data_IF_652843630632
#
_entry.id   IF_652843630632
#
_cell.length_a   1.000
_cell.length_b   1.000
_cell.length_c   1.000
_cell.angle_alpha   90.00
_cell.angle_beta   90.00
_cell.angle_gamma   90.00
#
_symmetry.space_group_name_H-M   'P 1'
#
loop_
_entity.id
_entity.type
_entity.pdbx_description
1 polymer ?
#
# COMPACT_ATOMS: atom_id res chain seq x y z
N UNK A 1 33.99 13.88 -8.50
CA UNK A 1 33.37 13.06 -7.79
C UNK A 1 33.83 11.93 -7.80
N UNK A 2 34.28 10.75 -6.72
CA UNK A 2 34.61 9.63 -6.92
C UNK A 2 33.40 8.63 -7.08
N UNK A 3 33.62 7.83 -8.21
CA UNK A 3 31.98 6.82 -8.37
C UNK A 3 31.33 6.41 -7.24
N UNK A 4 32.34 5.95 -6.13
CA UNK A 4 31.86 5.40 -4.49
C UNK A 4 30.71 6.73 -4.07
N UNK A 5 31.11 8.18 -4.66
CA UNK A 5 30.29 9.23 -3.55
C UNK A 5 29.02 9.10 -4.64
N UNK A 6 29.27 9.30 -6.19
CA UNK A 6 27.76 9.40 -6.72
C UNK A 6 27.29 8.26 -6.78
N UNK A 7 27.51 6.85 -6.53
CA UNK A 7 26.71 5.93 -5.74
C UNK A 7 26.14 5.87 -4.76
N UNK A 8 26.14 6.46 -3.52
CA UNK A 8 26.09 6.88 -1.95
C UNK A 8 24.88 7.98 -2.11
N UNK A 9 25.20 9.10 -2.89
CA UNK A 9 24.34 9.80 -3.47
C UNK A 9 22.52 9.43 -4.16
N UNK A 10 23.36 8.41 -5.06
CA UNK A 10 22.21 7.89 -5.64
C UNK A 10 21.15 6.93 -4.91
N UNK A 11 21.93 6.17 -4.37
CA UNK A 11 21.14 5.40 -3.22
C UNK A 11 20.25 6.65 -2.00
N UNK A 12 21.29 7.42 -1.45
CA UNK A 12 20.43 8.38 -0.45
C UNK A 12 19.17 8.69 -1.53
N UNK A 13 19.32 9.44 -2.35
CA UNK A 13 18.14 9.95 -3.36
C UNK A 13 16.80 9.11 -3.29
N UNK A 14 17.20 7.75 -3.97
CA UNK A 14 16.02 6.33 -4.24
C UNK A 14 15.40 6.26 -2.96
N UNK A 15 16.02 6.47 -1.78
CA UNK A 15 15.23 6.61 -0.54
C UNK A 15 14.53 7.46 -0.36
N UNK A 16 14.62 8.27 -0.22
CA UNK A 16 13.95 9.53 -0.17
C UNK A 16 13.10 9.76 -1.10
N UNK A 17 13.11 9.49 -2.73
CA UNK A 17 11.96 9.22 -3.64
C UNK A 17 11.03 8.14 -2.74
N UNK A 18 11.55 6.92 -2.63
CA UNK A 18 10.76 5.99 -1.91
C UNK A 18 9.95 6.23 -1.07
N UNK A 19 10.71 7.22 0.14
CA UNK A 19 9.92 7.57 1.15
C UNK A 19 8.69 8.73 0.92
N UNK A 20 8.95 9.56 -0.14
CA UNK A 20 8.18 10.39 -0.65
C UNK A 20 6.95 10.01 -1.15
N UNK A 21 7.13 8.89 -1.86
CA UNK A 21 6.16 7.89 -2.29
C UNK A 21 4.81 6.96 -1.48
N UNK A 22 5.90 6.69 -0.40
CA UNK A 22 5.28 6.06 0.46
C UNK A 22 3.82 7.10 1.25
N UNK A 23 4.57 8.27 1.58
CA UNK A 23 3.42 9.05 2.19
C UNK A 23 2.32 9.86 1.68
N UNK A 24 2.24 9.02 0.13
CA UNK A 24 0.68 9.53 -0.82
C UNK A 24 0.13 8.37 -0.96
N UNK A 25 0.67 6.86 -0.23
CA UNK A 25 0.14 5.79 -0.62
C UNK A 25 -1.77 5.69 -0.19
N UNK A 26 -2.60 5.29 -0.82
CA UNK A 26 -3.85 5.42 -0.11
C UNK A 26 -4.77 6.86 -0.70
N UNK A 27 -4.23 7.71 -1.36
CA UNK A 27 -4.50 9.30 -1.92
C UNK A 27 -4.01 9.09 -3.42
N UNK A 28 -3.48 8.36 -3.82
CA UNK A 28 -3.42 8.44 -5.55
C UNK A 28 -4.13 7.74 -6.41
N UNK A 29 -4.66 6.54 -5.77
CA UNK A 29 -5.45 5.53 -6.93
C UNK A 29 -6.61 6.16 -7.77
N UNK A 30 -6.87 5.55 -8.95
CA UNK A 30 -6.05 4.43 -9.37
C UNK A 30 -4.57 4.97 -9.94
N UNK A 31 -4.01 6.00 -9.92
CA UNK A 31 -2.35 6.32 -9.93
C UNK A 31 -2.01 5.71 -8.91
N UNK A 32 -0.08 5.58 -9.89
CA UNK A 32 0.88 5.19 -8.51
C UNK A 32 0.98 5.99 -8.03
N UNK A 33 1.30 5.69 -6.67
CA UNK A 33 2.06 6.29 -5.71
C UNK A 33 3.74 6.80 -5.54
N UNK A 34 4.14 7.69 -6.64
CA UNK A 34 5.60 7.69 -7.71
C UNK A 34 6.15 8.58 -6.28
N UNK A 35 7.02 8.67 -5.89
CA UNK A 35 8.05 9.59 -5.64
C UNK A 35 9.04 10.29 -6.60
N UNK A 36 9.28 11.22 -6.67
CA UNK A 36 10.64 11.72 -7.23
C UNK A 36 11.84 13.03 -6.80
N UNK A 37 12.94 12.63 -6.81
CA UNK A 37 13.83 13.68 -6.11
C UNK A 37 14.74 14.12 -6.94
N UNK A 38 15.34 15.49 -7.52
CA UNK A 38 16.18 16.41 -8.00
C UNK A 38 17.54 16.57 -7.36
N UNK A 39 19.11 16.08 -7.85
CA UNK A 39 20.16 15.96 -7.49
C UNK A 39 21.25 16.69 -8.09
N UNK A 40 21.26 18.42 -8.01
CA UNK A 40 22.55 18.45 -8.88
C UNK A 40 23.68 18.01 -8.47
N UNK A 41 24.96 18.15 -9.77
CA UNK A 41 26.03 17.53 -9.43
C UNK A 41 26.87 17.70 -8.15
N UNK A 42 26.90 19.04 -7.44
CA UNK A 42 27.11 19.15 -5.70
C UNK A 42 26.32 18.06 -5.20
N UNK A 43 25.48 17.32 -5.08
CA UNK A 43 25.26 16.17 -4.65
C UNK A 43 24.10 16.09 -3.37
N UNK A 44 23.78 17.54 -2.98
CA UNK A 44 22.86 18.12 -2.31
C UNK A 44 21.35 17.78 -3.03
N UNK A 45 20.44 17.00 -2.13
CA UNK A 45 19.08 16.76 -2.72
C UNK A 45 18.54 18.52 -2.80
N UNK A 46 17.36 18.80 -3.99
CA UNK A 46 16.87 20.37 -4.29
C UNK A 46 15.67 20.42 -4.66
N UNK A 47 14.95 18.92 -4.84
CA UNK A 47 13.41 19.13 -4.92
C UNK A 47 13.20 17.69 -5.17
N UNK A 48 12.24 17.69 -4.18
CA UNK A 48 11.32 16.36 -3.71
C UNK A 48 9.72 16.71 -4.29
N UNK A 49 9.61 15.37 -5.06
CA UNK A 49 8.20 15.20 -5.09
C UNK A 49 7.53 13.86 -5.18
N UNK A 50 5.97 14.02 -4.91
CA UNK A 50 5.67 12.71 -4.97
C UNK A 50 3.84 12.94 -5.51
N UNK A 51 3.26 11.98 -6.63
CA UNK A 51 2.40 11.66 -6.88
C UNK A 51 0.97 12.66 -5.77
N UNK A 52 0.34 13.74 -7.02
CA UNK A 52 -0.84 14.37 -6.50
C UNK A 52 -2.00 13.68 -6.43
N UNK A 53 -2.96 13.70 -5.35
CA UNK A 53 -4.40 13.40 -6.22
C UNK A 53 -4.78 13.43 -7.08
N UNK A 54 -5.73 12.61 -7.81
CA UNK A 54 -6.28 12.61 -9.42
C UNK A 54 -6.32 13.49 -9.44
N UNK A 55 -5.94 14.11 -10.98
CA UNK A 55 -6.19 14.88 -11.58
C UNK A 55 -4.82 15.98 -11.09
N UNK A 56 -4.07 16.18 -10.32
CA UNK A 56 -3.21 17.00 -9.72
C UNK A 56 -1.75 16.38 -10.83
N UNK A 57 -0.60 17.16 -10.41
CA UNK A 57 1.11 16.56 -10.85
C UNK A 57 1.16 15.67 -10.15
N UNK A 58 2.00 14.72 -11.41
CA UNK A 58 3.26 14.07 -11.26
C UNK A 58 4.20 14.07 -10.30
N UNK A 59 5.64 13.03 -9.69
CA UNK A 59 6.05 13.24 -9.13
C UNK A 59 6.85 14.33 -9.57
N UNK A 60 7.41 14.02 -10.42
CA UNK A 60 8.51 14.62 -11.49
C UNK A 60 8.35 16.15 -11.44
N UNK A 61 7.06 16.72 -11.71
CA UNK A 61 6.44 17.62 -11.82
C UNK A 61 6.48 18.64 -10.86
N UNK A 62 6.28 17.82 -9.81
CA UNK A 62 6.61 18.42 -8.22
C UNK A 62 8.02 18.37 -7.73
N UNK A 63 8.62 17.63 -7.89
CA UNK A 63 10.24 17.66 -7.83
C UNK A 63 10.83 18.70 -8.77
N UNK A 64 10.76 18.96 -9.99
CA UNK A 64 10.94 19.86 -10.66
C UNK A 64 10.52 21.39 -10.55
N UNK A 65 9.35 21.25 -9.74
CA UNK A 65 8.74 22.67 -9.40
C UNK A 65 9.37 23.13 -7.97
N UNK A 66 9.69 22.49 -6.88
CA UNK A 66 10.55 22.51 -6.04
C UNK A 66 12.35 22.75 -6.64
N UNK A 67 12.57 22.21 -7.31
CA UNK A 67 14.34 22.24 -7.52
C UNK A 67 14.18 23.80 -8.14
N UNK A 68 13.47 24.31 -9.28
CA UNK A 68 13.68 25.42 -9.89
C UNK A 68 14.89 25.31 -10.97
N UNK A 69 15.57 26.12 -11.51
CA UNK A 69 16.25 26.16 -12.10
C UNK A 69 17.69 25.72 -11.73
N UNK A 70 17.72 24.74 -10.65
CA UNK A 70 18.48 24.25 -10.16
C UNK A 70 18.90 22.59 -11.04
N UNK A 71 17.28 22.42 -11.24
CA UNK A 71 17.12 21.23 -12.07
C UNK A 71 17.91 20.97 -13.78
N UNK A 72 18.44 22.00 -13.75
CA UNK A 72 19.48 21.90 -15.12
C UNK A 72 20.76 21.34 -14.74
N UNK A 73 21.18 20.24 -15.77
CA UNK A 73 22.01 19.36 -15.33
C UNK A 73 22.11 18.30 -14.02
N UNK A 74 20.82 18.90 -13.34
CA UNK A 74 20.82 17.63 -12.44
C UNK A 74 20.46 16.22 -13.11
N UNK A 75 20.61 15.43 -11.71
CA UNK A 75 20.06 13.91 -12.08
C UNK A 75 18.74 13.67 -11.36
N UNK A 76 17.66 13.48 -12.19
CA UNK A 76 16.15 13.13 -11.60
C UNK A 76 16.35 11.78 -10.70
N UNK A 77 16.09 10.99 -9.84
CA UNK A 77 15.62 9.76 -9.36
C UNK A 77 14.26 9.38 -8.99
N UNK A 78 13.76 8.39 -9.42
CA UNK A 78 12.04 8.09 -9.54
C UNK A 78 12.10 6.57 -9.62
N UNK A 79 10.59 6.35 -8.62
CA UNK A 79 10.52 5.46 -8.27
C UNK A 79 10.07 4.38 -8.97
N UNK A 80 9.24 5.26 -10.29
CA UNK A 80 8.43 4.29 -11.50
C UNK A 80 9.21 5.40 -12.92
N UNK A 81 8.89 4.64 -14.01
CA UNK A 81 9.63 4.85 -15.42
C UNK A 81 8.63 6.44 -15.99
N UNK A 82 9.19 7.56 -15.68
CA UNK A 82 8.84 8.67 -16.22
C UNK A 82 7.58 8.72 -17.92
N UNK A 83 6.40 9.23 -17.60
CA UNK A 83 5.45 8.69 -18.59
C UNK A 83 5.84 9.34 -19.55
N UNK A 84 5.52 8.71 -21.21
CA UNK A 84 5.37 9.37 -22.54
C UNK A 84 4.73 9.86 -22.80
N UNK A 85 3.54 9.31 -22.05
CA UNK A 85 2.01 9.90 -22.92
C UNK A 85 1.35 10.72 -22.25
N UNK A 86 0.57 11.92 -22.82
CA UNK A 86 0.10 13.14 -22.55
C UNK A 86 -1.28 12.83 -22.06
N UNK A 87 -1.25 12.76 -21.12
CA UNK A 87 -2.84 12.32 -20.48
C UNK A 87 -3.27 13.76 -19.84
N UNK A 88 -3.54 13.75 -18.47
CA UNK A 88 -4.58 15.24 -17.92
C UNK A 88 -3.61 16.40 -17.76
N UNK A 89 -1.79 15.93 -17.56
CA UNK A 89 -0.44 16.56 -17.31
C UNK A 89 -0.01 16.24 -18.70
N UNK A 90 0.80 17.33 -19.51
CA UNK A 90 1.79 16.98 -20.22
C UNK A 90 3.17 15.13 -19.68
N UNK A 91 3.89 14.91 -20.82
CA UNK A 91 4.60 13.88 -20.26
C UNK A 91 5.43 13.87 -19.55
N UNK A 92 5.82 13.44 -18.14
CA UNK A 92 6.98 13.93 -17.69
C UNK A 92 8.38 13.65 -18.16
N UNK A 93 8.55 12.64 -18.63
CA UNK A 93 10.01 12.73 -20.00
C UNK A 93 10.17 14.06 -20.58
N UNK A 94 8.89 14.81 -21.21
CA UNK A 94 9.01 15.93 -22.11
C UNK A 94 9.65 17.16 -20.60
N UNK A 95 9.01 16.88 -19.44
CA UNK A 95 8.98 17.54 -18.42
C UNK A 95 10.63 17.51 -17.45
N UNK A 96 11.00 16.83 -17.94
CA UNK A 96 12.27 16.53 -17.40
C UNK A 96 13.28 16.88 -18.51
N UNK A 97 12.96 17.01 -20.00
CA UNK A 97 13.62 16.95 -20.75
C UNK A 97 13.59 18.60 -20.79
N UNK A 98 12.45 19.33 -21.30
CA UNK A 98 12.43 20.65 -20.46
C UNK A 98 13.46 21.63 -19.90
N UNK A 99 13.27 20.85 -18.65
CA UNK A 99 14.10 21.48 -17.49
C UNK A 99 15.48 21.11 -18.06
N UNK A 100 15.82 20.67 -18.45
CA UNK A 100 17.10 20.05 -19.20
C UNK A 100 18.08 19.36 -17.75
N UNK A 101 17.47 18.47 -17.33
CA UNK A 101 17.90 17.45 -16.47
C UNK A 101 19.19 16.22 -17.38
N UNK A 102 20.00 16.21 -17.00
CA UNK A 102 20.95 15.49 -17.45
C UNK A 102 21.15 13.97 -17.27
N UNK A 103 20.31 13.20 -16.19
CA UNK A 103 20.22 12.24 -16.03
C UNK A 103 19.31 11.26 -15.57
N UNK A 104 18.71 10.36 -15.62
CA UNK A 104 17.45 10.26 -15.00
C UNK A 104 17.87 8.74 -14.68
N UNK A 105 17.70 8.55 -13.23
CA UNK A 105 17.56 7.21 -12.73
C UNK A 105 16.00 6.77 -12.21
N UNK A 106 15.36 5.44 -12.51
CA UNK A 106 13.99 4.60 -12.18
C UNK A 106 14.20 3.53 -11.85
N UNK A 107 13.53 3.58 -10.41
CA UNK A 107 13.56 1.91 -9.97
C UNK A 107 12.39 0.62 -10.62
N UNK A 108 11.68 1.46 -11.43
CA UNK A 108 10.34 0.20 -12.05
C UNK A 108 9.72 0.57 -13.79
N UNK A 109 9.86 -0.25 -14.42
CA UNK A 109 9.47 0.01 -15.55
C UNK A 109 8.06 0.31 -15.15
N UNK A 110 7.39 0.90 -16.29
CA UNK A 110 5.66 1.03 -16.11
C UNK A 110 5.26 0.36 -17.28
N UNK A 111 4.53 -1.07 -16.45
CA UNK A 111 3.79 -2.08 -17.16
C UNK A 111 2.77 -2.00 -17.85
N UNK A 112 2.27 -0.08 -17.97
CA UNK A 112 0.81 0.09 -18.72
C UNK A 112 1.55 1.05 -20.22
N UNK A 113 0.75 0.21 -21.02
CA UNK A 113 1.53 0.37 -22.45
C UNK A 113 1.13 1.87 -22.98
N UNK A 114 0.15 2.35 -22.24
CA UNK A 114 -0.37 3.95 -22.64
C UNK A 114 0.93 4.55 -21.80
N UNK A 115 1.50 3.99 -20.47
CA UNK A 115 2.72 5.36 -19.99
C UNK A 115 3.77 4.82 -20.33
N UNK A 116 4.32 4.11 -20.66
CA UNK A 116 5.45 3.38 -20.56
C UNK A 116 6.24 3.96 -22.09
N UNK A 117 7.36 3.88 -22.27
CA UNK A 117 8.15 4.58 -22.92
C UNK A 117 8.91 5.76 -22.84
N UNK A 118 9.20 6.29 -21.75
CA UNK A 118 9.37 7.66 -21.29
C UNK A 118 11.28 7.37 -21.36
N UNK A 119 11.43 6.34 -21.03
CA UNK A 119 13.05 5.98 -20.83
C UNK A 119 13.87 5.89 -22.21
N UNK A 120 13.01 6.15 -23.29
CA UNK A 120 13.71 5.69 -24.72
C UNK A 120 13.21 7.30 -25.27
N UNK A 121 11.90 7.98 -25.03
CA UNK A 121 12.04 9.36 -25.00
C UNK A 121 13.25 10.10 -25.09
N UNK A 122 13.68 10.32 -23.29
CA UNK A 122 14.69 11.17 -22.56
C UNK A 122 15.84 10.56 -23.52
N UNK A 123 16.20 9.20 -23.09
CA UNK A 123 17.29 8.43 -24.35
C UNK A 123 17.71 9.29 -25.38
N UNK A 124 16.57 9.35 -26.30
CA UNK A 124 16.40 10.00 -27.74
C UNK A 124 17.05 11.60 -27.53
N UNK A 125 16.42 11.95 -26.58
CA UNK A 125 16.36 13.63 -26.52
C UNK A 125 18.16 13.68 -25.67
N UNK A 126 18.91 12.65 -25.17
CA UNK A 126 20.14 12.75 -25.51
C UNK A 126 20.37 12.39 -23.48
N UNK A 127 19.07 12.38 -22.94
CA UNK A 127 19.50 12.07 -21.19
C UNK A 127 19.67 11.34 -21.00
N UNK A 128 20.77 10.94 -20.19
CA UNK A 128 21.29 9.55 -19.75
C UNK A 128 20.47 8.80 -18.77
N UNK A 129 19.84 7.42 -19.09
CA UNK A 129 18.70 6.98 -18.85
C UNK A 129 19.80 5.61 -18.02
N UNK A 130 19.04 5.45 -16.79
CA UNK A 130 19.50 4.26 -16.00
C UNK A 130 18.33 3.16 -15.21
N UNK A 131 18.34 2.39 -15.30
CA UNK A 131 17.04 1.43 -13.82
C UNK A 131 18.15 1.31 -12.91
N UNK A 132 17.55 1.17 -11.65
CA UNK A 132 17.78 1.05 -10.24
C UNK A 132 17.51 -0.68 -9.85
N UNK A 133 18.41 -0.87 -9.42
CA UNK A 133 17.96 -1.87 -8.37
C UNK A 133 16.91 -1.82 -6.88
N UNK A 134 16.15 -2.20 -6.25
CA UNK A 134 15.76 -2.16 -5.09
C UNK A 134 16.33 -2.18 -4.17
N UNK A 135 16.88 -1.61 -3.08
CA UNK A 135 17.75 -1.48 -2.10
C UNK A 135 17.06 -2.94 -1.28
N UNK A 136 17.59 -3.93 -0.55
CA UNK A 136 17.48 -4.77 0.26
C UNK A 136 16.37 -4.08 1.42
N UNK A 137 15.29 -5.00 2.19
CA UNK A 137 14.74 -4.52 3.24
C UNK A 137 14.01 -3.03 3.41
N UNK A 138 14.00 -2.39 1.97
CA UNK A 138 13.18 -1.12 2.09
C UNK A 138 11.70 -1.45 1.34
N UNK A 139 10.66 -1.28 2.19
CA UNK A 139 9.61 -0.86 1.55
C UNK A 139 9.08 -0.49 0.52
N UNK A 140 8.69 -1.21 -0.55
CA UNK A 140 8.68 -0.21 -1.67
C UNK A 140 6.76 -0.32 -1.95
N UNK A 141 6.47 1.38 -2.10
CA UNK A 141 4.96 1.25 -2.06
C UNK A 141 3.95 1.32 -2.80
N UNK A 142 5.16 0.83 -4.39
CA UNK A 142 4.51 0.97 -5.79
C UNK A 142 4.17 -0.43 -6.20
N UNK A 143 4.61 -1.76 -4.92
CA UNK A 143 4.33 -3.14 -5.53
C UNK A 143 2.96 -3.40 -5.56
N UNK A 144 1.95 -2.85 -4.28
CA UNK A 144 0.46 -2.99 -4.57
C UNK A 144 -0.01 -2.29 -5.87
N UNK A 145 -0.05 -1.33 -6.19
CA UNK A 145 0.15 -0.82 -7.97
C UNK A 145 0.49 -1.80 -8.85
N UNK A 146 1.65 -1.95 -8.88
CA UNK A 146 2.35 -2.53 -9.68
C UNK A 146 1.78 -4.54 -10.15
N UNK A 147 1.39 -4.80 -8.51
CA UNK A 147 0.20 -6.01 -8.85
C UNK A 147 -0.42 -5.96 -9.65
N UNK A 148 -1.70 -4.69 -9.12
CA UNK A 148 -2.87 -4.35 -9.40
C UNK A 148 -3.11 -4.14 -11.04
N UNK A 149 -2.10 -3.44 -11.23
CA UNK A 149 -2.53 -2.75 -13.12
C UNK A 149 -1.69 -4.41 -13.60
N UNK A 150 -1.08 -5.34 -13.40
CA UNK A 150 -0.63 -6.35 -14.05
C UNK A 150 -1.43 -7.54 -13.88
N UNK A 151 -2.95 -7.76 -12.67
CA UNK A 151 -3.54 -8.90 -12.12
C UNK A 151 -5.18 -8.17 -12.92
N UNK A 152 -4.90 -7.11 -13.04
CA UNK A 152 -6.38 -6.34 -12.54
C UNK A 152 -7.44 -6.76 -11.55
N UNK A 153 -6.85 -7.03 -10.68
CA UNK A 153 -7.88 -7.18 -9.28
C UNK A 153 -6.71 -6.32 -8.44
N UNK A 154 -6.77 -5.70 -7.04
CA UNK A 154 -6.43 -5.10 -6.19
C UNK A 154 -5.46 -5.98 -5.39
N UNK A 155 -4.57 -5.65 -4.84
CA UNK A 155 -3.63 -6.01 -4.28
C UNK A 155 -4.14 -6.49 -2.54
N UNK A 156 -4.27 -7.58 -2.10
CA UNK A 156 -4.96 -7.95 -1.16
C UNK A 156 -3.75 -8.48 0.24
N UNK A 157 -3.74 -7.59 1.34
CA UNK A 157 -2.82 -7.49 2.40
C UNK A 157 -4.34 -7.94 3.70
N UNK A 158 -3.87 -9.52 3.58
CA UNK A 158 -4.62 -9.95 5.37
C UNK A 158 -4.24 -9.44 6.58
N UNK A 159 -4.66 -8.99 7.29
CA UNK A 159 -4.36 -8.75 8.49
C UNK A 159 -4.63 -9.18 9.89
N UNK A 160 -4.26 -10.05 10.51
CA UNK A 160 -4.69 -10.03 12.18
C UNK A 160 -4.02 -10.10 12.87
N UNK A 161 -4.71 -9.62 14.09
CA UNK A 161 -3.90 -9.94 15.44
C UNK A 161 -4.29 -11.19 16.30
N UNK A 162 -3.01 -11.87 16.80
CA UNK A 162 -2.76 -13.07 17.58
C UNK A 162 -2.72 -13.54 19.17
N UNK A 163 -2.70 -14.02 20.01
CA UNK A 163 -1.91 -14.32 20.79
C UNK A 163 -0.71 -15.03 20.56
N UNK A 164 0.42 -15.64 21.36
CA UNK A 164 1.39 -16.45 20.86
C UNK A 164 0.75 -18.22 20.45
N UNK A 165 0.06 -18.28 21.54
CA UNK A 165 -0.50 -19.83 20.98
C UNK A 165 -1.86 -19.69 19.70
N UNK A 166 -1.79 -18.44 18.83
CA UNK A 166 -2.39 -18.34 17.67
C UNK A 166 -4.22 -17.74 17.45
N UNK A 167 -4.36 -17.31 18.71
CA UNK A 167 -5.63 -17.19 18.86
C UNK A 167 -6.13 -15.35 18.84
N UNK A 168 -7.14 -15.12 18.39
CA UNK A 168 -7.75 -14.17 17.79
C UNK A 168 -8.85 -13.66 18.61
N UNK A 169 -9.39 -14.55 19.58
CA UNK A 169 -10.56 -14.30 20.39
C UNK A 169 -10.70 -15.50 21.44
N UNK A 170 -11.07 -15.55 22.78
CA UNK A 170 -11.33 -16.33 23.36
C UNK A 170 -12.27 -17.11 23.34
N UNK A 171 -12.49 -18.28 24.33
CA UNK A 171 -13.10 -19.40 24.00
C UNK A 171 -14.88 -18.83 23.92
N UNK A 172 -15.02 -17.56 24.98
CA UNK A 172 -16.21 -16.69 25.11
C UNK A 172 -16.56 -16.18 24.13
N UNK A 173 -15.44 -15.65 22.92
CA UNK A 173 -15.91 -14.82 21.93
C UNK A 173 -15.03 -13.32 22.06
N UNK A 174 -14.91 -13.48 23.45
CA UNK A 174 -13.98 -12.28 23.94
C UNK A 174 -12.71 -11.35 22.56
N UNK A 175 -12.50 -10.37 22.33
CA UNK A 175 -11.17 -10.07 21.39
C UNK A 175 -10.63 -9.04 21.19
N UNK A 176 -11.43 -8.20 22.44
CA UNK A 176 -10.74 -6.89 22.83
C UNK A 176 -10.07 -6.77 24.24
N UNK A 177 -8.93 -6.26 24.24
CA UNK A 177 -7.78 -6.15 22.91
C UNK A 177 -7.04 -7.34 23.50
N UNK A 178 -6.63 -8.12 22.36
CA UNK A 178 -5.53 -8.98 22.13
C UNK A 178 -4.16 -7.70 22.38
N UNK A 179 -4.23 -7.18 21.28
CA UNK A 179 -2.98 -6.30 20.70
C UNK A 179 -2.80 -4.90 21.64
N UNK A 180 -1.61 -4.28 22.19
CA UNK A 180 -1.70 -2.91 22.93
C UNK A 180 -1.94 -1.70 21.93
N UNK A 181 -1.65 -0.90 22.47
CA UNK A 181 -1.77 0.52 21.88
C UNK A 181 -1.04 1.17 21.04
N UNK A 182 -0.15 0.88 20.89
CA UNK A 182 0.94 1.16 19.62
C UNK A 182 0.72 0.13 18.77
N UNK A 183 0.51 -1.12 18.52
CA UNK A 183 -0.27 -1.67 17.34
C UNK A 183 -1.30 -1.07 17.04
N UNK A 184 -2.36 -1.30 17.69
CA UNK A 184 -3.70 -0.61 17.41
C UNK A 184 -3.69 1.42 16.59
N UNK A 185 -2.43 1.81 16.97
CA UNK A 185 -2.02 3.07 16.61
C UNK A 185 -1.41 3.16 15.12
N UNK A 186 -0.71 2.23 14.63
CA UNK A 186 0.04 1.64 13.72
C UNK A 186 -1.11 0.86 12.66
N UNK A 187 -1.62 0.02 12.96
CA UNK A 187 -3.26 -0.12 12.38
C UNK A 187 -4.04 1.21 12.10
N UNK A 188 -3.75 2.08 12.78
CA UNK A 188 -4.61 3.06 12.22
C UNK A 188 -4.16 3.85 11.29
N UNK A 189 -3.11 3.99 11.34
CA UNK A 189 -1.52 4.52 10.03
C UNK A 189 -1.48 3.89 8.78
N UNK A 190 -1.42 2.55 9.12
CA UNK A 190 -1.91 1.60 8.00
C UNK A 190 -2.87 1.80 7.32
N UNK A 191 -4.26 1.64 7.91
CA UNK A 191 -5.66 2.14 7.21
C UNK A 191 -5.62 3.29 5.93
N UNK A 192 -5.15 3.99 6.80
CA UNK A 192 -5.17 5.04 5.77
C UNK A 192 -3.95 5.88 4.95
N UNK A 193 -2.70 4.73 4.35
CA UNK A 193 -2.06 4.27 3.59
C UNK A 193 -3.25 3.19 2.26
N UNK A 194 -4.43 2.80 2.88
CA UNK A 194 -5.26 1.46 1.81
C UNK A 194 -6.48 2.04 1.38
N UNK A 195 -6.47 1.74 0.00
CA UNK A 195 -8.19 2.29 -0.78
C UNK A 195 -9.16 2.01 0.03
N UNK A 196 -8.93 0.94 0.65
CA UNK A 196 -10.45 -0.04 1.28
C UNK A 196 -10.15 -1.19 2.39
N UNK A 197 -11.08 -0.89 3.01
CA UNK A 197 -10.47 -1.63 4.31
C UNK A 197 -12.48 -2.72 4.02
N UNK A 198 -11.95 -4.45 4.25
CA UNK A 198 -12.58 -4.98 3.80
C UNK A 198 -12.93 -6.41 4.90
N UNK A 199 -13.78 -6.38 5.53
CA UNK A 199 -14.85 -7.19 6.19
C UNK A 199 -15.82 -8.43 5.78
N UNK A 200 -15.58 -9.49 6.79
CA UNK A 200 -17.08 -10.06 6.14
C UNK A 200 -18.86 -9.64 7.07
N UNK A 201 -19.19 -10.03 6.56
CA UNK A 201 -20.81 -9.86 7.68
C UNK A 201 -20.73 -9.65 8.58
N UNK A 202 -19.98 -11.18 9.41
CA UNK A 202 -20.09 -11.59 10.69
C UNK A 202 -19.02 -10.41 11.57
N UNK A 203 -18.63 -10.23 11.10
CA UNK A 203 -17.82 -8.86 11.94
C UNK A 203 -18.00 -7.36 11.71
N UNK A 204 -19.09 -7.21 11.01
CA UNK A 204 -19.58 -5.97 10.95
C UNK A 204 -21.12 -6.32 11.81
N UNK A 205 -21.52 -7.38 12.21
CA UNK A 205 -22.32 -7.38 13.29
C UNK A 205 -21.90 -8.02 14.40
N UNK A 206 -20.73 -8.57 14.57
CA UNK A 206 -20.18 -8.64 15.79
C UNK A 206 -19.88 -7.86 16.88
N UNK A 207 -19.17 -6.51 16.29
CA UNK A 207 -18.04 -5.81 16.31
C UNK A 207 -18.24 -4.45 16.40
N UNK A 208 -19.50 -4.06 15.35
CA UNK A 208 -19.94 -2.92 15.21
C UNK A 208 -18.82 -1.66 14.42
N UNK A 209 -17.91 -2.26 14.04
CA UNK A 209 -16.49 -1.34 13.51
C UNK A 209 -16.59 -0.20 12.87
N UNK A 210 -15.98 1.00 13.22
CA UNK A 210 -16.03 2.13 11.99
C UNK A 210 -15.08 2.20 11.34
N UNK A 211 -13.78 0.70 11.03
CA UNK A 211 -13.49 1.05 9.97
C UNK A 211 -12.63 2.10 9.39
N UNK A 212 -12.23 3.04 10.16
CA UNK A 212 -11.64 4.61 10.31
C UNK A 212 -10.21 4.85 10.81
N UNK A 213 -9.89 5.49 9.34
CA UNK A 213 -7.75 5.53 10.17
C UNK A 213 -8.20 6.76 10.94
N UNK A 214 -7.28 6.72 12.11
CA UNK A 214 -7.45 7.86 13.38
C UNK A 214 -6.41 7.96 14.06
N UNK A 215 -6.10 8.57 14.61
CA UNK A 215 -4.71 9.63 15.55
C UNK A 215 -4.99 8.65 16.99
N UNK A 216 -4.25 8.98 17.59
CA UNK A 216 -4.37 8.29 19.37
C UNK A 216 -5.18 9.30 19.88
N UNK A 217 -5.52 10.19 19.86
CA UNK A 217 -6.16 10.99 20.41
C UNK A 217 -8.05 10.90 19.85
N UNK A 218 -7.83 10.22 18.63
CA UNK A 218 -9.45 9.74 18.59
C UNK A 218 -9.96 10.49 17.24
N UNK A 219 -8.93 11.64 16.57
CA UNK A 219 -9.60 12.55 15.41
C UNK A 219 -9.08 11.81 14.10
N UNK A 220 -10.04 11.88 13.17
CA UNK A 220 -9.67 11.35 11.85
C UNK A 220 -8.11 11.69 11.09
N UNK A 221 -7.34 10.94 10.51
CA UNK A 221 -6.74 10.81 9.32
C UNK A 221 -7.51 11.85 8.44
N UNK A 222 -6.97 12.53 7.14
CA UNK A 222 -7.22 13.23 6.58
C UNK A 222 -7.68 12.30 5.31
N UNK A 223 -7.44 11.28 4.71
CA UNK A 223 -7.54 10.04 4.08
C UNK A 223 -8.23 9.08 5.47
N UNK A 224 -9.73 8.43 4.17
CA UNK A 224 -10.18 7.95 5.25
C UNK A 224 -10.44 6.45 3.63
N UNK A 225 -9.52 5.51 4.18
CA UNK A 225 -10.36 4.19 3.42
C UNK A 225 -11.91 4.16 3.19
N UNK A 226 -12.25 3.75 2.20
CA UNK A 226 -13.49 2.99 1.49
C UNK A 226 -13.88 1.51 2.80
N UNK A 227 -14.66 1.54 3.14
CA UNK A 227 -15.89 0.80 3.76
C UNK A 227 -16.20 -0.08 3.49
N UNK A 228 -15.80 -1.72 3.13
CA UNK A 228 -16.21 -3.36 2.64
C UNK A 228 -16.66 -3.81 3.51
N UNK A 229 -18.03 -4.36 3.07
CA UNK A 229 -18.67 -5.92 3.66
C UNK A 229 -18.67 -7.06 2.62
N UNK A 230 -18.42 -7.91 2.96
CA UNK A 230 -18.53 -9.43 2.33
C UNK A 230 -19.17 -9.97 2.87
N UNK A 231 -20.18 -10.26 2.02
CA UNK A 231 -21.64 -11.50 2.44
C UNK A 231 -22.71 -10.71 2.49
N UNK A 232 -23.58 -11.58 2.60
CA UNK A 232 -25.29 -11.41 2.01
C UNK A 232 -26.50 -11.18 3.59
N UNK A 233 -25.88 -11.30 4.43
CA UNK A 233 -26.50 -10.90 5.60
C UNK A 233 -26.63 -9.50 5.59
N UNK A 234 -28.01 -8.84 6.17
CA UNK A 234 -28.80 -7.29 5.52
C UNK A 234 -28.11 -7.11 7.06
N UNK A 235 -27.55 -5.43 6.63
CA UNK A 235 -26.87 -4.85 7.47
C UNK A 235 -27.77 -3.48 7.60
N UNK A 236 -28.12 -3.29 6.68
CA UNK A 236 -29.46 -1.95 6.90
C UNK A 236 -30.23 -2.41 7.62
N UNK A 237 -30.85 -3.67 8.12
CA UNK A 237 -32.11 -3.86 9.09
C UNK A 237 -31.18 -4.37 10.59
N UNK A 238 -29.88 -4.47 10.46
CA UNK A 238 -29.54 -4.90 11.45
C UNK A 238 -29.49 -3.92 13.41
N UNK A 239 -30.53 -3.29 12.85
CA UNK A 239 -30.01 -2.14 14.21
C UNK A 239 -28.76 -1.28 14.59
N UNK A 240 -28.40 -2.01 16.00
CA UNK A 240 -27.57 -0.93 16.76
C UNK A 240 -26.27 -1.42 16.49
N UNK A 241 -26.89 -3.12 15.97
CA UNK A 241 -25.46 -4.02 15.58
C UNK A 241 -24.17 -3.82 14.68
N UNK A 242 -25.10 -2.97 13.68
CA UNK A 242 -24.02 -2.22 12.35
C UNK A 242 -24.14 -1.19 11.97
N UNK A 243 -24.52 0.22 13.47
CA UNK A 243 -24.92 1.24 13.45
C UNK A 243 -23.71 2.15 12.84
N UNK A 244 -22.40 2.27 12.84
CA UNK A 244 -21.35 3.10 12.80
C UNK A 244 -21.09 2.45 11.31
N UNK A 245 -21.41 1.73 10.49
CA UNK A 245 -21.28 1.15 9.21
C UNK A 245 -22.02 2.01 8.40
N UNK A 246 -23.65 2.01 8.69
CA UNK A 246 -24.29 2.75 8.72
C UNK A 246 -24.65 4.24 8.35
N UNK A 247 -23.79 4.70 9.98
CA UNK A 247 -23.75 5.97 9.55
C UNK A 247 -22.45 6.59 8.45
N UNK A 248 -21.40 5.98 8.31
CA UNK A 248 -20.00 6.12 8.09
C UNK A 248 -20.52 6.02 6.72
N UNK A 249 -21.18 5.29 6.02
CA UNK A 249 -21.42 4.51 4.69
C UNK A 249 -20.42 3.74 4.31
N UNK A 250 -20.66 2.64 3.67
CA UNK A 250 -20.68 1.31 3.02
C UNK A 250 -20.93 0.89 2.06
N UNK A 251 -19.88 -0.18 1.72
CA UNK A 251 -20.25 -0.67 0.25
C UNK A 251 -20.59 -2.46 0.89
N UNK A 252 -21.70 -2.82 0.08
CA UNK A 252 -21.38 -4.24 0.42
C UNK A 252 -21.85 -5.47 -0.70
N UNK A 253 -21.23 -6.01 -0.86
CA UNK A 253 -20.99 -7.64 -2.13
C UNK A 253 -20.92 -8.55 -1.38
N UNK A 254 -21.83 -9.41 -2.64
CA UNK A 254 -22.24 -10.75 -2.13
C UNK A 254 -21.23 -11.96 -1.77
N UNK A 255 -19.97 -11.76 -3.02
CA UNK A 255 -18.98 -12.32 -2.74
C UNK A 255 -17.33 -11.97 -3.06
N UNK A 256 -16.40 -12.21 -2.75
CA UNK A 256 -15.13 -11.91 -2.66
C UNK A 256 -14.93 -11.33 -4.29
N UNK A 257 -15.30 -12.18 -5.68
CA UNK A 257 -14.77 -11.94 -6.67
C UNK A 257 -15.35 -10.65 -7.02
N UNK A 258 -17.37 -10.46 -6.95
CA UNK A 258 -17.87 -9.34 -7.09
C UNK A 258 -16.85 -8.09 -6.38
N UNK A 259 -16.13 -7.80 -5.08
CA UNK A 259 -15.93 -7.08 -4.46
C UNK A 259 -14.73 -6.74 -5.07
N UNK A 260 -13.74 -7.80 -5.43
CA UNK A 260 -12.45 -7.05 -6.12
C UNK A 260 -12.47 -7.04 -7.45
N UNK A 261 -13.35 -7.29 -8.04
CA UNK A 261 -13.69 -6.77 -9.52
C UNK A 261 -14.13 -4.98 -9.21
N UNK A 262 -15.21 -4.90 -8.55
CA UNK A 262 -15.60 -3.51 -8.61
C UNK A 262 -14.70 -2.40 -8.03
N UNK A 263 -14.03 -3.07 -6.85
CA UNK A 263 -12.84 -2.31 -6.27
C UNK A 263 -11.64 -1.64 -6.74
N UNK A 264 -11.55 -2.50 -8.28
CA UNK A 264 -10.30 -2.98 -9.05
C UNK A 264 -11.13 -1.62 -10.32
N UNK A 265 -12.48 -2.05 -10.35
CA UNK A 265 -12.89 -1.24 -11.62
C UNK A 265 -12.98 0.57 -11.27
N UNK A 266 -13.62 0.26 -10.00
CA UNK A 266 -13.43 2.11 -9.33
C UNK A 266 -12.27 2.68 -8.75
N UNK A 267 -11.47 2.32 -9.02
CA UNK A 267 -9.92 2.22 -9.01
C UNK A 267 -9.26 2.07 -7.44
N UNK A 268 -9.64 1.20 -7.00
CA UNK A 268 -8.82 0.57 -5.66
C UNK A 268 -7.66 -0.04 -6.34
N UNK A 269 -6.68 -0.12 -6.00
CA UNK A 269 -5.03 -0.84 -5.90
C UNK A 269 -4.72 -1.57 -5.12
N UNK A 270 -4.75 -1.30 -3.61
CA UNK A 270 -4.53 -1.64 -2.42
C UNK A 270 -5.26 -1.80 -1.37
N UNK A 271 -5.61 -3.06 -0.96
CA UNK A 271 -6.88 -3.72 0.16
C UNK A 271 -6.70 -3.53 1.01
N UNK A 272 -7.04 -3.80 2.73
CA UNK A 272 -6.70 -4.84 3.84
C UNK A 272 -7.77 -5.28 4.10
N UNK A 273 -7.63 -6.21 4.51
CA UNK A 273 -8.80 -7.32 4.68
C UNK A 273 -8.58 -7.59 6.42
N UNK A 274 -9.81 -7.37 7.00
CA UNK A 274 -9.53 -7.37 8.15
C UNK A 274 -10.42 -7.89 9.11
N UNK A 275 -11.42 -9.08 7.78
CA UNK A 275 -12.41 -9.93 8.49
C UNK A 275 -11.80 -10.83 9.43
N UNK A 276 -13.17 -11.38 10.08
CA UNK A 276 -12.77 -12.25 11.20
C UNK A 276 -12.58 -13.86 10.23
N UNK A 277 -12.43 -14.69 11.07
CA UNK A 277 -11.59 -16.40 10.66
C UNK A 277 -12.18 -16.75 9.46
N UNK A 278 -13.63 -16.99 8.83
CA UNK A 278 -14.27 -17.29 8.18
C UNK A 278 -14.15 -16.41 6.81
N UNK A 279 -14.23 -15.43 6.89
CA UNK A 279 -13.50 -14.62 5.69
C UNK A 279 -11.90 -14.94 5.16
N UNK A 280 -10.84 -14.69 6.26
CA UNK A 280 -9.41 -15.15 5.83
C UNK A 280 -9.40 -16.64 5.09
N UNK A 281 -10.33 -17.27 5.93
CA UNK A 281 -10.26 -18.60 5.24
C UNK A 281 -10.31 -18.52 3.69
N UNK A 282 -11.89 -17.65 3.48
CA UNK A 282 -11.98 -18.06 2.10
C UNK A 282 -10.97 -17.06 1.05
N UNK A 283 -10.83 -16.31 1.30
CA UNK A 283 -9.27 -15.55 1.01
C UNK A 283 -8.32 -16.54 0.27
N UNK A 284 -7.73 -17.08 1.64
CA UNK A 284 -6.85 -17.91 1.49
C UNK A 284 -6.88 -19.49 0.30
N UNK A 285 -8.26 -19.74 0.70
CA UNK A 285 -9.00 -21.02 -0.01
C UNK A 285 -9.03 -20.50 -1.59
N UNK A 286 -9.44 -19.40 -2.09
CA UNK A 286 -9.68 -18.78 -2.84
C UNK A 286 -8.20 -18.21 -4.14
N UNK A 287 -7.32 -18.35 -3.02
CA UNK A 287 -6.22 -17.93 -3.62
C UNK A 287 -5.68 -16.90 -3.54
N UNK A 288 -6.16 -15.79 -3.01
CA UNK A 288 -6.42 -14.23 -2.91
C UNK A 288 -5.51 -13.37 -2.10
N UNK A 289 -4.59 -13.68 -1.25
CA UNK A 289 -3.66 -13.23 -0.37
C UNK A 289 -2.49 -12.76 -0.82
N UNK A 290 -1.97 -11.88 -0.98
CA UNK A 290 -0.88 -11.08 -1.96
C UNK A 290 0.06 -10.88 -0.48
N UNK A 291 -0.47 -10.19 0.63
CA UNK A 291 0.67 -10.78 1.47
C UNK A 291 0.02 -10.02 2.90
N UNK A 292 0.41 -10.24 4.23
CA UNK A 292 0.11 -10.68 5.95
C UNK A 292 0.86 -9.71 6.29
N UNK A 293 -0.55 -9.03 7.50
CA UNK A 293 0.40 -8.93 8.08
C UNK A 293 -0.12 -8.90 9.74
N UNK A 294 0.85 -10.05 9.97
CA UNK A 294 0.53 -10.87 11.32
C UNK A 294 0.87 -9.91 12.52
N UNK A 295 0.00 -9.09 13.92
CA UNK A 295 0.43 -8.89 15.17
C UNK A 295 0.28 -9.94 15.81
N UNK A 296 1.21 -10.28 16.93
CA UNK A 296 1.18 -11.07 17.70
C UNK A 296 1.63 -10.13 18.93
N UNK A 297 0.46 -10.63 19.63
CA UNK A 297 0.80 -10.02 21.40
C UNK A 297 1.31 -11.48 22.05
N UNK A 298 1.78 -10.79 23.36
CA UNK A 298 2.61 -11.74 24.50
C UNK A 298 1.75 -12.19 25.48
N UNK A 299 0.51 -12.88 24.91
CA UNK A 299 -0.38 -13.54 25.60
C UNK A 299 -0.54 -14.75 25.23
N UNK A 300 -1.35 -15.59 26.24
CA UNK A 300 -1.41 -16.84 26.12
C UNK A 300 -3.11 -17.80 26.36
N UNK A 301 -3.92 -18.10 25.98
CA UNK A 301 -5.39 -18.49 26.17
C UNK A 301 -5.35 -19.82 26.35
N UNK A 302 -4.81 -20.73 25.87
CA UNK A 302 -4.83 -22.11 26.04
C UNK A 302 -5.77 -22.86 25.04
N UNK A 303 -7.40 -21.71 24.72
CA UNK A 303 -8.38 -22.03 24.09
C UNK A 303 -8.93 -20.85 23.56
N UNK A 304 -9.63 -21.30 22.53
CA UNK A 304 -10.22 -19.94 21.86
C UNK A 304 -10.50 -20.00 20.24
N UNK A 305 -10.81 -18.71 19.37
CA UNK A 305 -10.67 -18.92 17.90
C UNK A 305 -9.52 -18.52 17.24
N UNK A 306 -9.37 -19.54 16.30
CA UNK A 306 -8.17 -19.31 15.55
C UNK A 306 -7.94 -18.21 14.54
N UNK A 307 -7.19 -17.60 13.56
CA UNK A 307 -7.08 -16.88 12.66
C UNK A 307 -7.90 -17.30 11.56
N UNK A 308 -7.95 -18.84 11.64
CA UNK A 308 -8.88 -19.64 10.09
C UNK A 308 -9.90 -20.21 10.83
N UNK A 309 -10.94 -19.88 10.70
CA UNK A 309 -12.50 -20.78 11.09
C UNK A 309 -12.20 -22.51 9.95
N UNK A 310 -11.76 -22.16 9.13
CA UNK A 310 -11.68 -23.61 8.35
C UNK A 310 -9.98 -24.00 7.79
N UNK A 311 -11.01 -24.76 7.42
CA UNK A 311 -9.18 -25.71 6.84
C UNK A 311 -9.18 -25.27 5.75
N UNK A 312 -7.78 -24.78 5.15
CA UNK A 312 -7.24 -24.14 3.83
C UNK A 312 -6.64 -25.36 2.68
N UNK A 313 -5.67 -26.26 3.44
CA UNK A 313 -5.42 -27.58 2.94
C UNK A 313 -4.93 -28.43 4.03
N UNK A 314 -4.99 -29.70 3.30
CA UNK A 314 -5.17 -31.25 4.49
C UNK A 314 -3.84 -31.62 4.89
N UNK A 315 -2.83 -31.00 4.64
CA UNK A 315 -1.65 -31.53 4.50
C UNK A 315 -0.25 -30.37 4.40
N UNK A 316 0.54 -30.58 5.16
CA UNK A 316 1.62 -29.74 5.33
C UNK A 316 2.01 -28.98 3.91
N UNK A 317 1.75 -30.36 3.05
CA UNK A 317 3.01 -30.12 1.71
C UNK A 317 2.33 -29.07 0.73
N UNK A 318 1.02 -28.97 0.98
CA UNK A 318 -0.12 -27.97 0.57
C UNK A 318 -0.17 -26.72 1.19
N UNK A 319 0.60 -26.48 2.28
CA UNK A 319 0.54 -25.46 2.69
C UNK A 319 0.64 -24.59 1.95
N UNK A 320 -0.10 -23.29 1.70
CA UNK A 320 0.68 -21.71 1.25
C UNK A 320 1.63 -21.04 1.52
N UNK A 321 2.71 -20.88 1.16
CA UNK A 321 4.16 -20.21 2.27
C UNK A 321 4.22 -18.81 1.41
N UNK A 322 4.56 -18.14 2.53
CA UNK A 322 4.54 -16.57 2.71
C UNK A 322 6.32 -16.33 2.69
N UNK A 323 6.57 -15.34 2.20
CA UNK A 323 7.90 -14.66 2.88
C UNK A 323 8.47 -13.45 3.39
N UNK A 324 8.99 -13.71 4.92
CA UNK A 324 9.42 -12.21 5.79
C UNK A 324 9.67 -11.23 4.74
N UNK A 325 9.09 -10.74 5.14
CA UNK A 325 9.35 -8.98 4.10
C UNK A 325 10.18 -8.17 5.41
N UNK A 326 9.06 -8.12 6.51
CA UNK A 326 9.48 -7.03 7.51
C UNK A 326 9.03 -7.64 9.32
N UNK A 327 10.09 -7.05 9.86
CA UNK A 327 9.65 -7.05 11.08
C UNK A 327 9.95 -6.06 12.25
N UNK A 328 8.78 -5.36 13.04
CA UNK A 328 8.68 -4.21 14.03
C UNK A 328 8.14 -4.15 14.95
N UNK A 329 9.07 -3.84 16.12
CA UNK A 329 8.25 -4.31 17.42
C UNK A 329 7.33 -2.76 17.63
N UNK A 330 6.31 -3.28 18.11
CA UNK A 330 5.11 -2.25 18.28
C UNK A 330 4.93 -2.18 20.16
N UNK A 331 5.43 -1.76 21.03
CA UNK A 331 5.47 -2.19 21.87
C UNK A 331 6.13 -3.14 22.78
N UNK A 332 5.32 -3.82 23.25
CA UNK A 332 5.50 -5.33 23.96
C UNK A 332 4.85 -6.54 22.45
N UNK A 333 4.27 -5.41 21.50
CA UNK A 333 3.63 -6.78 20.08
C UNK A 333 4.52 -6.81 18.91
N UNK A 334 4.31 -7.38 18.57
CA UNK A 334 4.95 -7.44 16.99
C UNK A 334 4.69 -7.53 16.10
N UNK A 335 4.95 -6.70 15.16
CA UNK A 335 4.05 -7.30 13.55
C UNK A 335 5.23 -7.55 12.75
N UNK A 336 4.73 -8.97 11.74
CA UNK A 336 5.48 -9.56 11.23
C UNK A 336 5.01 -8.99 9.59
N UNK A 337 5.68 -9.14 8.75
CA UNK A 337 4.78 -8.70 7.21
C UNK A 337 5.61 -10.26 6.51
N UNK A 338 4.56 -10.58 5.96
CA UNK A 338 4.94 -11.06 4.75
C UNK A 338 4.62 -11.25 3.24
N UNK A 339 4.66 -11.45 2.37
CA UNK A 339 4.68 -11.97 0.94
C UNK A 339 4.62 -13.25 0.57
N UNK A 340 3.70 -13.14 -0.16
CA UNK A 340 3.60 -14.29 -1.50
C UNK A 340 4.97 -14.26 -2.20
#
# INVERSE_FOLDING_TARGET
MSAELQDSTISAALLRAMAAGAEVRGTTSPNPPVGAVIVPPAGEIVGVGATQPVGGAHAEVMALQEAGDKARGATAVVTLEPCAHTGRTGPCAQALIDAGVARVYYLHADPTPQAAGGAEVLAQAGVDVAKLEKPPHVEDALVPWLFAVRTQRPHVTLKFAQTLDGFTAAADGTSQWITGEAARDWVHADRAHRDAIVVGTGTALADNPSLTARFSDGSLRAHQPRRVVIGKRDLASAGDAASHLRELGYEQYDSIEEALYELYATGARDILVEGGAGLASSFLKADLVDAISAYIAPLLLGEGRGVLAHPVTQTLAEATRFHRVGMKPLGDDVLIEYVR
#
